data_IF_291218021905
#
_entry.id   IF_291218021905
#
_cell.length_a   1.000
_cell.length_b   1.000
_cell.length_c   1.000
_cell.angle_alpha   90.00
_cell.angle_beta   90.00
_cell.angle_gamma   90.00
#
_symmetry.space_group_name_H-M   'P 1'
#
loop_
_entity.id
_entity.type
_entity.pdbx_description
1 polymer ?
#
# COMPACT_ATOMS: atom_id res chain seq x y z
N UNK A 1 1.07 -65.25 44.46
CA UNK A 1 -0.72 -66.22 44.30
C UNK A 1 -1.64 -65.47 42.94
N UNK A 2 -0.89 -65.86 42.21
CA UNK A 2 -2.07 -66.16 41.26
C UNK A 2 -2.91 -65.48 40.10
N UNK A 3 -2.71 -64.95 38.84
CA UNK A 3 -3.01 -65.91 37.71
C UNK A 3 -4.70 -65.18 37.58
N UNK A 4 -5.19 -64.54 36.22
CA UNK A 4 -5.19 -65.35 35.78
C UNK A 4 -5.64 -63.87 34.06
N UNK A 5 -4.31 -63.74 33.42
CA UNK A 5 -4.52 -64.07 31.75
C UNK A 5 -6.13 -64.64 31.31
N UNK A 6 -6.69 -64.13 30.36
CA UNK A 6 -7.40 -64.64 29.03
C UNK A 6 -7.82 -62.89 28.52
N UNK A 7 -7.46 -62.93 27.49
CA UNK A 7 -7.60 -63.11 26.18
C UNK A 7 -9.26 -62.51 25.09
N UNK A 8 -9.35 -61.68 25.05
CA UNK A 8 -10.02 -61.73 23.43
C UNK A 8 -9.67 -60.64 22.47
N UNK A 9 -8.68 -61.25 21.73
CA UNK A 9 -8.39 -60.95 20.29
C UNK A 9 -9.65 -61.10 19.48
N UNK A 10 -9.80 -59.80 18.38
CA UNK A 10 -10.35 -60.15 17.42
C UNK A 10 -11.90 -58.82 17.14
N UNK A 11 -11.55 -57.97 17.07
CA UNK A 11 -12.06 -57.64 16.03
C UNK A 11 -11.51 -56.46 15.27
N UNK A 12 -11.05 -56.95 14.18
CA UNK A 12 -10.84 -56.15 13.03
C UNK A 12 -11.22 -55.49 12.16
N UNK A 13 -11.20 -54.60 11.24
CA UNK A 13 -11.28 -54.03 10.26
C UNK A 13 -12.41 -53.12 9.62
N UNK A 14 -12.61 -51.85 8.97
CA UNK A 14 -13.80 -51.30 8.43
C UNK A 14 -14.17 -49.71 9.55
N UNK A 15 -13.11 -48.76 9.59
CA UNK A 15 -13.86 -47.05 10.03
C UNK A 15 -12.70 -46.53 10.00
N UNK A 16 -11.66 -46.63 8.92
CA UNK A 16 -10.59 -45.19 8.76
C UNK A 16 -10.76 -44.71 7.54
N UNK A 17 -11.56 -44.09 7.26
CA UNK A 17 -11.41 -43.09 6.10
C UNK A 17 -12.85 -42.27 5.82
N UNK A 18 -12.67 -41.22 6.52
CA UNK A 18 -13.48 -39.71 6.38
C UNK A 18 -13.14 -38.75 7.22
N UNK A 19 -11.86 -38.80 8.11
CA UNK A 19 -11.92 -37.79 8.95
C UNK A 19 -10.69 -37.33 9.18
N UNK A 20 -10.11 -37.43 8.11
CA UNK A 20 -9.13 -37.00 7.51
C UNK A 20 -9.32 -35.87 6.29
N UNK A 21 -9.95 -35.35 5.84
CA UNK A 21 -9.80 -34.77 4.83
C UNK A 21 -10.71 -33.49 5.09
N UNK A 22 -11.15 -33.02 6.28
CA UNK A 22 -11.82 -31.74 6.60
C UNK A 22 -10.74 -30.75 7.65
N UNK A 23 -9.41 -31.17 7.57
CA UNK A 23 -8.14 -30.29 8.42
C UNK A 23 -7.27 -29.75 7.16
N UNK A 24 -7.75 -29.44 5.87
CA UNK A 24 -6.99 -28.97 5.09
C UNK A 24 -7.71 -28.05 4.78
N UNK A 25 -8.89 -27.36 4.95
CA UNK A 25 -9.76 -26.08 4.60
C UNK A 25 -9.88 -25.18 5.26
N UNK A 26 -8.48 -24.97 5.92
CA UNK A 26 -9.06 -23.78 7.29
C UNK A 26 -7.83 -22.76 7.07
N UNK A 27 -7.71 -22.44 5.90
CA UNK A 27 -6.60 -21.68 5.24
C UNK A 27 -7.69 -20.30 5.68
N UNK A 28 -7.52 -19.69 6.41
CA UNK A 28 -7.21 -18.17 7.20
C UNK A 28 -8.25 -17.32 5.70
N UNK A 29 -9.18 -17.12 6.24
CA UNK A 29 -10.07 -15.74 5.35
C UNK A 29 -9.26 -14.80 5.89
N UNK A 30 -8.33 -14.14 5.74
CA UNK A 30 -7.50 -12.70 5.86
C UNK A 30 -8.04 -12.12 5.44
N UNK A 31 -9.44 -11.21 5.73
CA UNK A 31 -10.03 -10.29 4.69
C UNK A 31 -9.48 -9.38 4.39
N UNK A 32 -9.02 -8.84 3.18
CA UNK A 32 -9.28 -7.48 2.67
C UNK A 32 -8.57 -7.30 1.25
N UNK A 33 -7.22 -7.60 1.77
CA UNK A 33 -6.46 -7.43 -0.30
C UNK A 33 -6.86 -8.91 -0.98
N UNK A 34 -7.48 -8.75 -1.82
CA UNK A 34 -7.14 -9.30 -3.25
C UNK A 34 -6.54 -9.60 -3.71
N UNK A 35 -5.16 -10.46 -3.83
CA UNK A 35 -3.95 -10.47 -4.14
C UNK A 35 -4.12 -10.22 -5.63
N UNK A 36 -3.69 -9.23 -5.91
CA UNK A 36 -3.46 -8.56 -7.29
C UNK A 36 -2.95 -9.59 -8.13
N UNK A 37 -3.07 -10.09 -8.96
CA UNK A 37 -2.32 -10.90 -10.15
C UNK A 37 -1.23 -10.52 -10.51
N UNK A 38 -0.19 -10.63 -10.87
CA UNK A 38 1.01 -10.53 -11.04
C UNK A 38 0.89 -10.25 -12.72
N UNK A 39 -0.13 -10.62 -13.74
CA UNK A 39 -0.51 -9.75 -14.26
C UNK A 39 -1.14 -8.48 -13.93
N UNK A 40 -1.62 -7.90 -12.95
CA UNK A 40 -1.69 -6.56 -12.97
C UNK A 40 -0.82 -5.51 -12.33
N UNK A 41 -0.31 -6.83 -11.43
CA UNK A 41 1.31 -5.71 -11.14
C UNK A 41 1.96 -5.67 -12.08
N UNK A 42 2.39 -6.18 -12.68
CA UNK A 42 3.22 -5.94 -14.19
C UNK A 42 2.79 -4.87 -14.76
N UNK A 43 1.29 -5.07 -15.58
CA UNK A 43 0.60 -4.07 -16.33
C UNK A 43 1.19 -2.22 -15.81
N UNK A 44 0.76 -2.30 -14.16
CA UNK A 44 0.81 -1.32 -13.04
C UNK A 44 2.25 -0.60 -13.24
N UNK A 45 3.16 -1.72 -13.46
CA UNK A 45 4.26 -1.04 -13.39
C UNK A 45 4.90 -0.87 -15.15
N UNK A 46 4.65 -1.31 -16.22
CA UNK A 46 4.54 -1.03 -17.16
C UNK A 46 3.73 0.68 -17.44
N UNK A 47 2.78 0.36 -16.82
CA UNK A 47 1.59 2.14 -17.30
C UNK A 47 2.38 3.21 -15.98
N UNK A 48 3.21 2.90 -15.10
CA UNK A 48 3.70 4.00 -14.44
C UNK A 48 4.95 4.51 -14.23
N UNK A 49 5.58 3.35 -14.61
CA UNK A 49 7.08 3.01 -14.52
C UNK A 49 7.50 2.44 -12.88
N UNK A 50 6.57 2.62 -12.36
CA UNK A 50 7.11 2.00 -10.53
C UNK A 50 5.58 0.98 -10.44
N UNK A 51 5.78 0.79 -9.15
CA UNK A 51 4.89 -0.05 -8.29
C UNK A 51 4.23 0.45 -7.60
N UNK A 52 2.56 0.28 -7.57
CA UNK A 52 1.26 0.35 -6.28
C UNK A 52 1.73 -0.54 -5.20
N UNK A 53 1.98 -0.35 -3.77
CA UNK A 53 1.92 -1.51 -3.26
C UNK A 53 0.69 -1.11 -2.10
N UNK A 54 0.12 -2.02 -1.20
CA UNK A 54 -0.64 -1.84 -0.25
C UNK A 54 0.24 -1.09 0.62
N UNK A 55 -0.62 -0.17 1.53
CA UNK A 55 -0.10 0.81 2.60
C UNK A 55 0.64 0.24 4.43
N UNK A 56 -0.21 -0.84 4.50
CA UNK A 56 1.17 -1.62 5.52
C UNK A 56 2.29 -2.23 4.78
N UNK A 57 2.29 -2.87 3.65
CA UNK A 57 3.30 -3.15 2.98
C UNK A 57 4.67 -1.94 2.77
N UNK A 58 4.13 -0.49 2.21
CA UNK A 58 4.71 0.06 2.30
C UNK A 58 5.52 0.65 3.29
N UNK A 59 4.68 0.60 4.54
CA UNK A 59 5.60 1.12 5.57
C UNK A 59 6.39 0.13 5.83
N UNK A 60 6.12 -0.64 6.03
CA UNK A 60 7.32 -1.93 5.73
C UNK A 60 9.07 -1.82 5.00
N UNK A 61 8.23 -1.37 4.01
CA UNK A 61 9.75 -1.57 2.80
C UNK A 61 9.89 0.12 3.58
N UNK A 62 9.08 1.11 3.68
CA UNK A 62 9.58 2.20 3.78
C UNK A 62 10.94 2.61 5.22
N UNK A 63 10.66 1.58 5.88
CA UNK A 63 11.35 1.81 7.36
C UNK A 63 12.56 0.85 6.65
N UNK A 64 12.49 -0.01 5.77
CA UNK A 64 13.64 -0.95 5.75
C UNK A 64 14.71 -0.66 4.61
N UNK A 65 14.19 0.45 3.41
CA UNK A 65 15.02 1.11 2.39
C UNK A 65 15.11 2.73 2.85
N UNK A 66 14.76 3.04 4.22
CA UNK A 66 14.91 4.79 4.47
C UNK A 66 13.97 5.43 3.30
N UNK A 67 13.18 5.03 2.66
CA UNK A 67 12.07 5.75 1.82
C UNK A 67 11.35 6.28 2.70
N UNK A 68 10.23 7.32 1.99
CA UNK A 68 9.21 7.89 2.75
C UNK A 68 7.64 7.13 1.81
N UNK A 69 6.57 7.20 2.17
CA UNK A 69 5.46 6.95 1.66
C UNK A 69 4.92 7.70 1.05
N UNK A 70 4.36 7.82 -0.17
CA UNK A 70 3.76 8.47 -0.72
C UNK A 70 1.97 7.73 -1.35
N UNK A 71 1.44 8.52 -0.34
CA UNK A 71 -0.15 8.17 -0.79
C UNK A 71 -1.23 8.70 -1.35
N UNK A 72 -1.46 8.49 -2.87
CA UNK A 72 -1.75 9.39 -3.94
C UNK A 72 -3.68 8.85 -3.86
N UNK A 73 -4.15 9.86 -2.79
CA UNK A 73 -5.56 10.14 -2.42
C UNK A 73 -6.60 10.52 -3.62
N UNK A 74 -7.49 9.07 -3.88
CA UNK A 74 -8.09 9.43 -4.89
C UNK A 74 -9.76 8.57 -4.70
N UNK A 75 -10.72 9.36 -6.12
CA UNK A 75 -11.54 8.87 -5.94
C UNK A 75 -11.78 8.24 -7.28
N UNK A 76 -12.62 7.45 -7.45
CA UNK A 76 -12.72 6.44 -9.15
C UNK A 76 -13.35 7.32 -10.38
N UNK A 77 -14.49 8.02 -9.63
CA UNK A 77 -15.10 9.25 -10.29
C UNK A 77 -14.00 10.45 -10.75
N UNK A 78 -12.97 10.70 -10.39
CA UNK A 78 -12.29 11.83 -9.99
C UNK A 78 -11.10 12.30 -11.17
N UNK A 79 -11.82 12.87 -12.17
CA UNK A 79 -11.34 13.34 -13.86
C UNK A 79 -9.98 13.32 -13.44
N UNK A 80 -9.63 14.77 -12.40
CA UNK A 80 -8.03 14.88 -12.34
C UNK A 80 -7.43 13.88 -11.51
N UNK A 81 -8.09 13.21 -11.53
CA UNK A 81 -6.74 11.82 -10.77
C UNK A 81 -6.70 10.63 -11.76
N UNK A 82 -7.68 11.13 -12.76
CA UNK A 82 -7.20 10.03 -14.49
C UNK A 82 -5.72 11.06 -15.14
N UNK A 83 -6.38 12.22 -15.06
CA UNK A 83 -5.50 13.41 -15.97
C UNK A 83 -4.10 13.27 -14.91
N UNK A 84 -4.05 13.07 -14.03
CA UNK A 84 -2.72 12.84 -13.14
C UNK A 84 -1.89 11.61 -13.58
N UNK A 85 -3.11 10.87 -13.58
CA UNK A 85 -2.35 9.32 -14.04
C UNK A 85 -2.00 9.15 -15.30
N UNK A 86 -2.45 9.65 -16.13
CA UNK A 86 -2.27 9.77 -17.82
C UNK A 86 -0.84 11.01 -18.19
N UNK A 87 -0.80 11.84 -17.64
CA UNK A 87 -0.20 12.89 -18.05
C UNK A 87 1.28 13.10 -16.76
N UNK A 88 0.53 13.19 -15.52
CA UNK A 88 1.84 13.69 -14.40
C UNK A 88 2.88 12.39 -14.17
N UNK A 89 1.99 11.45 -13.60
CA UNK A 89 2.63 9.96 -12.95
C UNK A 89 3.53 9.56 -13.60
N UNK A 90 3.02 9.07 -15.56
CA UNK A 90 4.28 8.12 -16.07
C UNK A 90 5.38 9.44 -16.30
N UNK A 91 5.41 10.75 -16.08
CA UNK A 91 6.53 11.16 -16.75
C UNK A 91 7.95 10.77 -15.93
N UNK A 92 8.96 10.58 -17.02
CA UNK A 92 9.85 10.54 -16.29
C UNK A 92 10.64 10.64 -14.87
N UNK A 93 10.53 12.38 -15.55
CA UNK A 93 11.24 12.95 -13.88
C UNK A 93 10.20 12.84 -12.73
N UNK A 94 9.42 12.50 -12.63
CA UNK A 94 8.34 12.02 -11.56
C UNK A 94 8.69 10.61 -11.24
N UNK A 95 8.65 9.45 -12.10
CA UNK A 95 8.82 7.91 -11.73
C UNK A 95 10.25 7.97 -11.45
N UNK A 96 11.09 8.52 -11.57
CA UNK A 96 12.96 8.80 -11.23
C UNK A 96 12.67 9.57 -9.53
N UNK A 97 11.50 10.16 -9.09
CA UNK A 97 11.94 10.83 -8.11
C UNK A 97 11.03 10.03 -6.94
N UNK A 98 9.79 9.17 -7.58
CA UNK A 98 9.05 8.34 -6.76
C UNK A 98 10.25 6.98 -6.54
N UNK A 99 10.61 6.73 -7.48
CA UNK A 99 11.25 5.14 -7.63
C UNK A 99 12.85 5.49 -6.50
N UNK A 100 13.25 6.96 -6.84
CA UNK A 100 14.23 7.44 -5.18
C UNK A 100 14.23 7.33 -4.09
N UNK A 101 12.84 7.97 -3.88
CA UNK A 101 12.31 8.21 -2.97
C UNK A 101 11.25 7.78 -1.39
N UNK A 102 10.25 7.49 -2.86
CA UNK A 102 9.06 6.63 -1.76
C UNK A 102 8.57 5.05 -2.45
N UNK A 103 8.47 5.03 -1.73
CA UNK A 103 7.07 3.88 -1.64
C UNK A 103 5.70 4.32 -2.01
N UNK A 104 5.07 4.17 -3.22
CA UNK A 104 4.12 4.49 -4.05
C UNK A 104 2.83 3.97 -3.45
N UNK A 105 1.59 4.50 -2.89
CA UNK A 105 0.19 3.65 -2.17
C UNK A 105 -1.19 4.27 -2.77
N UNK A 106 -2.13 4.15 -3.64
CA UNK A 106 -2.88 4.44 -3.82
C UNK A 106 -4.11 4.07 -2.79
N UNK A 107 -4.77 5.58 -2.35
CA UNK A 107 -5.66 5.23 -1.16
C UNK A 107 -7.27 5.68 -2.36
N UNK A 108 -7.92 4.81 -2.21
CA UNK A 108 -9.56 5.36 -2.36
C UNK A 108 -10.42 5.71 -1.46
N UNK A 109 -10.11 7.42 -1.03
CA UNK A 109 -11.06 7.59 0.22
C UNK A 109 -12.18 7.63 -0.12
N UNK A 110 -13.52 7.02 -0.95
CA UNK A 110 -14.50 6.56 -0.49
C UNK A 110 -14.74 4.95 -0.49
N UNK A 111 -13.53 4.05 -0.86
CA UNK A 111 -13.95 2.81 -0.63
C UNK A 111 -14.06 2.27 1.02
N UNK A 112 -15.03 1.43 1.09
CA UNK A 112 -14.92 1.00 2.14
C UNK A 112 -13.88 -0.09 3.22
N UNK A 113 -13.40 -0.44 2.11
CA UNK A 113 -11.96 -2.02 2.38
C UNK A 113 -11.42 -1.49 3.27
N UNK A 114 -11.04 -2.83 4.03
CA UNK A 114 -10.15 -2.42 4.90
C UNK A 114 -8.71 -2.04 4.59
N UNK A 115 -8.17 -1.24 5.81
CA UNK A 115 -6.58 -0.90 5.41
C UNK A 115 -5.94 -0.77 6.63
N UNK A 116 -4.27 -1.38 7.02
CA UNK A 116 -3.60 -1.13 7.71
C UNK A 116 -2.36 0.18 7.84
N UNK A 117 -3.02 1.22 9.40
CA UNK A 117 -2.01 2.38 9.13
C UNK A 117 -1.73 2.14 10.21
N UNK A 118 -0.30 2.35 10.15
CA UNK A 118 0.67 3.01 11.48
C UNK A 118 0.28 1.56 13.00
N UNK A 119 0.10 0.10 12.37
CA UNK A 119 -0.68 -0.93 13.10
C UNK A 119 -2.33 -0.75 13.65
N UNK A 120 -2.93 0.40 12.97
CA UNK A 120 -4.26 0.30 13.33
C UNK A 120 -4.88 -0.16 11.83
N UNK A 121 -6.00 -0.60 12.56
CA UNK A 121 -6.85 -1.07 11.35
C UNK A 121 -7.99 0.18 10.91
N UNK A 122 -8.20 0.70 9.74
CA UNK A 122 -9.65 1.07 9.25
C UNK A 122 -10.06 0.92 8.27
N UNK A 123 -11.47 0.98 7.89
CA UNK A 123 -11.62 1.22 6.07
C UNK A 123 -10.87 2.72 5.36
N UNK A 124 -10.81 2.50 4.18
CA UNK A 124 -9.83 3.45 3.53
C UNK A 124 -10.71 5.06 3.85
N UNK A 125 -11.72 4.72 3.58
CA UNK A 125 -12.75 6.11 3.98
C UNK A 125 -12.53 6.69 5.00
N UNK A 126 -12.15 5.72 5.93
CA UNK A 126 -11.95 6.79 7.49
C UNK A 126 -11.04 7.33 7.55
N UNK A 127 -9.53 6.06 7.13
CA UNK A 127 -8.26 6.47 7.01
C UNK A 127 -8.14 8.12 6.52
N UNK A 128 -8.86 7.80 5.26
CA UNK A 128 -8.90 9.49 4.11
C UNK A 128 -9.39 10.40 4.83
N UNK A 129 -10.60 10.62 5.77
CA UNK A 129 -11.20 11.54 6.50
C UNK A 129 -10.12 12.02 7.77
N UNK A 130 -9.69 10.91 8.21
CA UNK A 130 -8.58 11.05 9.58
C UNK A 130 -7.40 11.68 8.94
N UNK A 131 -6.97 11.26 7.79
CA UNK A 131 -5.97 12.47 6.47
C UNK A 131 -6.29 13.45 6.78
N UNK A 132 -7.84 13.82 6.72
CA UNK A 132 -8.21 15.38 6.20
C UNK A 132 -8.18 15.58 4.64
N UNK A 133 -8.45 14.06 3.78
CA UNK A 133 -8.99 14.25 2.50
C UNK A 133 -10.17 15.12 1.89
N UNK A 134 -10.07 15.85 1.63
CA UNK A 134 -11.30 16.82 1.16
C UNK A 134 -11.10 17.30 -0.09
N UNK A 135 -10.40 16.93 -0.74
CA UNK A 135 -10.34 16.79 -2.31
C UNK A 135 -9.40 15.86 -2.96
N UNK A 136 -9.79 15.73 -4.60
CA UNK A 136 -8.79 14.60 -5.02
C UNK A 136 -8.56 15.44 -6.11
N UNK A 137 -7.28 14.97 -7.12
CA UNK A 137 -6.25 13.83 -5.58
C UNK A 137 -5.61 14.98 -4.84
N UNK A 138 -5.36 14.19 -3.79
CA UNK A 138 -4.09 14.86 -3.14
C UNK A 138 -2.96 13.45 -2.55
N UNK A 139 -2.05 14.45 -2.68
CA UNK A 139 -0.76 14.02 -2.05
C UNK A 139 0.10 13.85 -1.14
N UNK A 140 -0.19 12.70 -0.17
CA UNK A 140 0.43 12.80 1.57
C UNK A 140 2.01 12.30 1.18
N UNK A 141 2.69 12.64 1.99
CA UNK A 141 4.33 12.65 2.17
C UNK A 141 4.12 12.11 3.92
N UNK A 142 4.39 10.79 4.24
CA UNK A 142 4.53 9.89 5.20
C UNK A 142 5.96 9.76 5.69
N UNK A 143 6.59 9.95 6.67
CA UNK A 143 8.14 9.67 6.73
C UNK A 143 8.04 8.16 7.18
N UNK A 144 9.46 7.77 7.11
CA UNK A 144 9.40 5.78 7.66
C UNK A 144 8.97 5.24 8.46
N UNK A 145 9.05 6.66 9.70
CA UNK A 145 8.55 6.00 10.85
C UNK A 145 6.54 5.80 10.94
N UNK A 146 6.12 6.74 9.83
CA UNK A 146 4.79 6.36 9.76
C UNK A 146 4.48 8.05 9.91
N UNK A 147 4.98 9.10 10.36
CA UNK A 147 4.49 10.41 10.48
C UNK A 147 4.36 11.31 9.33
N UNK A 148 3.02 12.01 8.98
CA UNK A 148 2.65 12.64 8.43
C UNK A 148 2.97 14.03 8.07
N UNK A 149 4.34 14.02 7.09
CA UNK A 149 5.15 14.95 6.80
C UNK A 149 4.62 16.56 5.84
N UNK A 150 3.05 15.65 5.48
CA UNK A 150 2.48 16.99 4.43
C UNK A 150 1.89 16.36 3.62
N UNK A 151 0.95 17.18 3.28
CA UNK A 151 -0.24 16.70 2.01
C UNK A 151 -0.09 18.12 0.89
N UNK A 152 -0.46 17.70 -0.16
CA UNK A 152 -0.75 18.40 -1.42
C UNK A 152 -1.75 18.02 -2.00
N UNK A 153 -2.92 19.02 -1.78
CA UNK A 153 -4.29 18.58 -2.81
C UNK A 153 -4.21 19.51 -4.30
N UNK A 154 -4.63 18.80 -5.39
CA UNK A 154 -5.06 18.73 -6.36
C UNK A 154 -4.36 18.18 -7.78
N UNK A 155 -4.57 18.58 -8.93
CA UNK A 155 -3.34 18.29 -9.66
C UNK A 155 -2.43 18.99 -10.38
N UNK A 156 -1.36 18.62 -10.70
CA UNK A 156 0.58 19.09 -10.47
C UNK A 156 0.57 18.79 -11.76
N UNK A 157 1.23 19.71 -12.42
CA UNK A 157 2.08 19.31 -13.78
C UNK A 157 3.28 18.30 -13.30
N UNK A 158 3.99 17.90 -14.65
CA UNK A 158 4.85 16.86 -14.08
C UNK A 158 6.43 17.61 -13.98
N UNK A 159 6.77 18.65 -14.33
CA UNK A 159 8.06 19.62 -13.95
C UNK A 159 8.15 19.35 -12.18
N UNK A 160 6.73 20.34 -12.08
CA UNK A 160 6.46 20.99 -10.69
C UNK A 160 6.42 19.58 -9.68
N UNK A 161 5.67 18.76 -10.03
CA UNK A 161 5.43 17.62 -9.36
C UNK A 161 6.88 16.72 -9.44
N UNK A 162 7.67 16.35 -9.96
CA UNK A 162 8.82 16.16 -10.22
C UNK A 162 9.83 16.56 -8.92
N UNK A 163 10.01 17.88 -9.02
CA UNK A 163 10.06 19.17 -7.95
C UNK A 163 10.07 18.50 -6.80
N UNK A 164 8.68 18.54 -6.34
CA UNK A 164 7.94 18.58 -5.27
C UNK A 164 8.56 17.27 -4.49
N UNK A 165 8.26 16.37 -5.62
CA UNK A 165 8.77 15.31 -5.03
C UNK A 165 10.67 14.93 -4.57
N UNK A 166 11.33 15.69 -5.22
CA UNK A 166 12.87 15.87 -4.74
C UNK A 166 12.53 16.86 -3.51
N UNK A 167 12.13 17.42 -3.47
CA UNK A 167 11.77 18.51 -1.97
C UNK A 167 11.86 17.87 -0.76
N UNK A 168 10.94 17.17 -1.02
CA UNK A 168 10.13 16.47 0.06
C UNK A 168 11.31 15.40 0.53
N UNK A 169 10.98 14.19 -0.92
CA UNK A 169 11.77 13.25 -0.79
C UNK A 169 13.54 13.75 -0.15
N UNK A 170 14.13 14.34 -0.61
CA UNK A 170 15.61 14.82 -0.26
C UNK A 170 15.62 15.44 1.37
N UNK A 171 14.25 16.22 1.96
CA UNK A 171 14.32 16.09 2.91
C UNK A 171 14.83 18.32 2.71
N UNK A 172 14.34 18.40 1.69
CA UNK A 172 15.04 20.21 1.01
C UNK A 172 14.16 21.18 2.22
N UNK A 173 12.92 20.91 2.20
CA UNK A 173 12.19 21.04 3.70
C UNK A 173 12.27 21.63 4.63
N UNK A 174 13.09 20.72 5.42
CA UNK A 174 14.09 21.14 6.45
C UNK A 174 15.20 22.37 6.62
N UNK A 175 15.15 22.79 4.88
CA UNK A 175 16.26 24.30 4.97
C UNK A 175 15.51 25.09 4.42
N UNK A 176 15.07 25.05 3.47
CA UNK A 176 14.95 26.32 2.57
C UNK A 176 13.18 25.68 1.85
N UNK A 177 12.66 27.41 1.42
CA UNK A 177 11.48 26.35 1.41
C UNK A 177 11.02 25.92 -0.13
N UNK A 178 9.35 25.61 -0.61
CA UNK A 178 9.56 25.10 -2.04
C UNK A 178 9.49 26.39 -2.98
N UNK A 179 9.29 27.53 -3.00
CA UNK A 179 9.52 27.96 -4.23
C UNK A 179 10.96 28.97 -3.81
N UNK A 180 11.86 28.51 -3.61
CA UNK A 180 13.17 28.68 -3.45
C UNK A 180 13.90 27.65 -4.12
N UNK A 181 13.73 26.59 -3.42
CA UNK A 181 13.75 25.43 -3.93
C UNK A 181 13.58 25.19 -5.48
N UNK A 182 12.29 25.76 -6.15
CA UNK A 182 12.18 25.83 -7.49
C UNK A 182 13.07 26.48 -8.10
N UNK A 183 13.39 27.69 -7.64
CA UNK A 183 14.16 29.18 -8.26
C UNK A 183 15.46 28.14 -8.51
N UNK A 184 16.03 27.13 -7.53
CA UNK A 184 17.49 26.90 -7.98
C UNK A 184 17.38 25.41 -8.21
N UNK A 185 16.26 24.94 -8.83
CA UNK A 185 16.40 23.70 -9.74
C UNK A 185 15.70 23.59 -11.03
N UNK A 186 15.05 24.76 -11.31
CA UNK A 186 14.54 25.20 -12.65
C UNK A 186 15.65 25.69 -13.82
#
# INVERSE_FOLDING_TARGET
MRTILSVILFNLLLGTSLAQAQLLNNQSNSTGDKPVSAHEQIQSIIDSGFEWVGLEEAQRLAVESQKKVLIFGYAEWCTYCLKMRKESLPDSSVVDAINRYFIPVQLDGESPDPVVFNGTQYTKNQLARGLQLSSFPTHYFVDAEGGVLGAQPGFIEADIYALLLRYVGSNAFERISFDEYVELNM
#
